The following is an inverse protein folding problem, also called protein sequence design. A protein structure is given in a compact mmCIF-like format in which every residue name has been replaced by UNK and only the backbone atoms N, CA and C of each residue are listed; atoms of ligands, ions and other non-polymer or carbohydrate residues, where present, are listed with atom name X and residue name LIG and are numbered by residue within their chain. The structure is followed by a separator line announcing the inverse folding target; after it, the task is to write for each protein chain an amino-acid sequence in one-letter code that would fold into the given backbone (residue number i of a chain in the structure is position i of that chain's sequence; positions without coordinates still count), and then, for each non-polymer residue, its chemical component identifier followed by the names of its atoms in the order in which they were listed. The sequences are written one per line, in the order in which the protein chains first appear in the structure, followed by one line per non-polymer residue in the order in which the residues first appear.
data_IF_117299446742
#
_entry.id   IF_117299446742
#
_cell.length_a   1.000
_cell.length_b   1.000
_cell.length_c   1.000
_cell.angle_alpha   90.00
_cell.angle_beta   90.00
_cell.angle_gamma   90.00
#
_symmetry.space_group_name_H-M   'P 1'
#
loop_
_entity.id
_entity.type
_entity.pdbx_description
1 polymer ?
#
# COMPACT_ATOMS: atom_id res chain seq x y z
N UNK A 1 15.65 -4.51 -7.88
CA UNK A 1 16.95 -5.43 -7.49
C UNK A 1 18.12 -4.49 -6.69
N UNK A 2 18.21 -3.27 -6.19
CA UNK A 2 18.80 -2.64 -5.19
C UNK A 2 18.65 -3.11 -4.00
N UNK A 3 16.66 -2.92 -3.87
CA UNK A 3 16.35 -3.28 -2.48
C UNK A 3 16.89 -4.46 -1.91
N UNK A 4 16.48 -5.62 -2.73
CA UNK A 4 16.79 -7.45 -3.35
C UNK A 4 18.09 -6.93 -2.69
N UNK A 5 19.02 -6.90 -3.29
CA UNK A 5 20.28 -6.63 -2.66
C UNK A 5 20.55 -6.51 -1.24
N UNK A 6 20.27 -4.80 -1.02
CA UNK A 6 20.47 -4.62 0.06
C UNK A 6 19.43 -5.73 1.47
N UNK A 7 18.63 -6.20 0.74
CA UNK A 7 17.95 -7.26 1.98
C UNK A 7 19.28 -8.69 2.33
N UNK A 8 19.53 -8.92 1.23
CA UNK A 8 20.70 -10.13 1.24
C UNK A 8 21.38 -9.72 2.60
N UNK A 9 22.08 -8.70 2.24
CA UNK A 9 22.85 -7.93 3.12
C UNK A 9 22.34 -7.13 4.91
N UNK A 10 21.22 -7.32 4.26
CA UNK A 10 19.93 -6.39 5.59
C UNK A 10 20.89 -6.93 6.94
N UNK A 11 21.30 -8.13 7.70
CA UNK A 11 21.59 -8.22 9.13
C UNK A 11 22.70 -7.39 9.06
N UNK A 12 23.52 -6.71 8.65
CA UNK A 12 24.86 -5.94 8.87
C UNK A 12 24.34 -4.66 8.76
N UNK A 13 23.31 -3.74 8.06
CA UNK A 13 22.62 -2.40 8.00
C UNK A 13 21.95 -2.26 9.01
N UNK A 14 20.80 -3.21 9.57
CA UNK A 14 19.58 -3.35 10.18
C UNK A 14 20.10 -2.78 11.43
N UNK A 15 21.09 -3.45 12.25
CA UNK A 15 21.82 -2.91 13.43
C UNK A 15 21.90 -1.35 13.51
N UNK A 16 21.65 -0.44 12.43
CA UNK A 16 21.81 1.03 12.57
C UNK A 16 21.04 1.39 12.59
N UNK A 17 19.95 0.63 11.78
CA UNK A 17 18.27 1.61 12.18
C UNK A 17 18.08 1.15 13.51
N UNK A 18 18.06 2.65 13.98
CA UNK A 18 17.18 2.27 15.50
C UNK A 18 15.55 1.92 15.22
N UNK A 19 15.20 1.42 15.59
CA UNK A 19 13.54 1.02 15.92
C UNK A 19 12.45 2.41 15.46
N UNK A 20 13.27 3.10 16.26
CA UNK A 20 12.78 5.01 16.22
C UNK A 20 12.83 5.38 14.60
N UNK A 21 13.76 5.16 13.88
CA UNK A 21 14.14 5.86 12.67
C UNK A 21 12.64 5.18 11.61
N UNK A 22 12.27 3.63 12.06
CA UNK A 22 11.34 3.05 10.83
C UNK A 22 10.51 3.62 11.65
N UNK A 23 10.29 3.45 12.77
CA UNK A 23 8.59 4.40 13.24
C UNK A 23 8.21 5.81 13.03
N UNK A 24 9.34 6.54 12.94
CA UNK A 24 9.11 8.10 12.03
C UNK A 24 9.11 7.92 10.90
N UNK A 25 9.05 7.06 10.16
CA UNK A 25 9.48 7.06 8.52
C UNK A 25 7.72 6.65 8.12
N UNK A 26 7.41 5.99 9.02
CA UNK A 26 6.10 5.25 8.75
C UNK A 26 4.94 6.15 9.14
N UNK A 27 5.46 7.05 10.35
CA UNK A 27 4.52 7.83 10.65
C UNK A 27 4.02 9.03 9.74
N UNK A 28 5.87 9.03 9.16
CA UNK A 28 5.87 10.44 8.50
C UNK A 28 5.11 10.34 7.01
N UNK A 29 5.17 9.04 6.54
CA UNK A 29 4.28 8.12 5.22
C UNK A 29 2.80 8.96 5.42
N UNK A 30 2.17 8.17 6.82
CA UNK A 30 0.76 7.75 7.50
C UNK A 30 0.46 9.51 7.32
N UNK A 31 1.44 10.54 7.57
CA UNK A 31 0.90 11.74 7.23
C UNK A 31 0.83 12.22 5.96
N UNK A 32 1.92 12.00 5.31
CA UNK A 32 1.44 12.33 3.98
C UNK A 32 -0.03 11.41 3.17
N UNK A 33 -0.07 10.56 3.30
CA UNK A 33 -1.37 9.48 2.60
C UNK A 33 -2.24 10.47 3.38
N UNK A 34 -2.48 10.95 4.03
CA UNK A 34 -4.04 11.95 4.95
C UNK A 34 -3.99 13.13 3.96
N UNK A 35 -3.45 13.36 2.54
CA UNK A 35 -3.60 14.51 1.70
C UNK A 35 -4.61 13.30 0.67
N UNK A 36 -3.92 12.82 0.68
CA UNK A 36 -4.57 12.00 -0.56
C UNK A 36 -6.29 10.98 0.07
N UNK A 37 -5.65 10.30 1.06
CA UNK A 37 -7.10 10.04 1.99
C UNK A 37 -7.97 11.25 1.77
N UNK A 38 -8.11 12.16 2.47
CA UNK A 38 -9.17 13.70 2.29
C UNK A 38 -9.73 14.01 0.60
N UNK A 39 -8.61 13.59 -0.40
CA UNK A 39 -8.82 13.86 -1.63
C UNK A 39 -10.17 12.98 -1.95
N UNK A 40 -9.78 11.92 -1.39
CA UNK A 40 -10.06 10.48 -2.00
C UNK A 40 -11.64 10.59 -1.64
N UNK A 41 -11.79 10.77 0.34
CA UNK A 41 -12.60 11.40 0.41
C UNK A 41 -14.20 12.32 0.17
N UNK A 42 -13.29 13.67 -0.39
CA UNK A 42 -14.03 14.11 -1.31
C UNK A 42 -14.55 13.75 -2.58
N UNK A 43 -14.40 12.60 -3.16
CA UNK A 43 -14.84 12.04 -4.54
C UNK A 43 -13.63 12.03 -5.40
N UNK A 44 -12.23 12.36 -5.06
CA UNK A 44 -11.34 11.87 -6.06
C UNK A 44 -10.91 13.11 -6.35
N UNK A 45 -9.98 13.58 -6.58
CA UNK A 45 -9.13 14.72 -7.25
C UNK A 45 -9.20 14.78 -8.40
N UNK A 46 -10.25 15.99 -9.27
CA UNK A 46 -10.56 16.06 -10.45
C UNK A 46 -11.75 15.46 -11.12
N UNK A 47 -12.50 15.12 -9.91
CA UNK A 47 -13.86 14.97 -10.25
C UNK A 47 -15.18 16.06 -10.24
N UNK A 48 -15.65 15.97 -11.46
CA UNK A 48 -17.07 17.39 -10.96
C UNK A 48 -17.37 17.59 -9.70
N UNK A 49 -17.63 16.38 -9.29
CA UNK A 49 -18.32 16.25 -7.88
C UNK A 49 -17.89 16.32 -6.84
N UNK A 50 -16.60 16.60 -6.75
CA UNK A 50 -15.71 16.77 -5.86
C UNK A 50 -16.52 17.35 -4.39
N UNK A 51 -16.35 17.22 -3.12
CA UNK A 51 -16.64 17.50 -2.25
C UNK A 51 -17.93 17.62 -2.20
N UNK A 52 -18.93 17.21 -2.69
CA UNK A 52 -20.49 17.11 -2.44
C UNK A 52 -20.86 16.43 -1.71
N UNK A 53 -22.08 16.86 -1.04
CA UNK A 53 -22.59 16.07 0.12
C UNK A 53 -22.52 15.26 0.43
N UNK A 54 -22.98 14.24 -1.06
CA UNK A 54 -23.03 12.79 -1.38
C UNK A 54 -21.88 11.95 -0.91
N UNK A 55 -20.62 12.53 -1.77
CA UNK A 55 -19.51 11.89 -1.42
C UNK A 55 -18.91 11.51 0.17
N UNK A 56 -19.40 13.19 0.80
CA UNK A 56 -19.22 13.10 2.20
C UNK A 56 -19.63 11.46 2.71
N UNK A 57 -21.06 11.76 2.52
CA UNK A 57 -21.92 10.90 3.06
C UNK A 57 -21.31 9.63 2.86
N UNK A 58 -20.90 9.32 1.85
CA UNK A 58 -20.72 8.12 1.30
C UNK A 58 -18.79 7.44 2.11
N UNK A 59 -18.03 8.70 2.18
CA UNK A 59 -16.99 8.63 2.41
C UNK A 59 -17.53 8.39 4.22
N UNK A 60 -17.98 8.95 5.28
CA UNK A 60 -18.17 9.03 6.62
C UNK A 60 -19.09 7.57 6.46
N UNK A 61 -19.66 6.86 5.92
CA UNK A 61 -20.72 5.63 6.29
C UNK A 61 -20.06 4.96 5.79
N UNK A 62 -18.46 4.71 5.41
CA UNK A 62 -17.60 3.66 4.79
C UNK A 62 -16.71 3.94 6.47
N UNK A 63 -16.30 5.33 6.59
CA UNK A 63 -15.36 5.24 7.75
C UNK A 63 -16.21 4.59 9.12
N UNK A 64 -17.10 5.19 9.58
CA UNK A 64 -17.62 4.14 10.66
C UNK A 64 -18.13 3.32 10.65
N UNK A 65 -18.40 2.39 8.81
CA UNK A 65 -18.73 1.37 9.21
C UNK A 65 -17.20 0.30 9.50
N UNK A 66 -15.92 0.97 9.35
CA UNK A 66 -14.90 0.58 9.44
C UNK A 66 -14.54 0.60 10.56
N UNK A 67 -14.90 1.64 11.27
CA UNK A 67 -15.05 1.80 13.17
C UNK A 67 -15.54 0.97 13.82
N UNK A 68 -16.44 0.88 13.76
CA UNK A 68 -17.55 -0.18 14.29
C UNK A 68 -17.29 -1.18 14.25
N UNK A 69 -17.02 -2.01 12.80
CA UNK A 69 -16.45 -3.71 12.70
C UNK A 69 -15.20 -3.05 13.20
N UNK A 70 -14.55 -2.66 13.48
CA UNK A 70 -13.15 -2.60 13.71
C UNK A 70 -13.32 -3.29 15.70
N UNK A 71 -14.33 -1.84 16.47
CA UNK A 71 -14.78 -2.12 17.71
C UNK A 71 -15.43 -3.12 18.41
N UNK A 72 -15.88 -3.76 17.15
CA UNK A 72 -17.15 -4.34 17.56
C UNK A 72 -16.31 -6.34 16.96
N UNK A 73 -15.80 -6.14 16.02
CA UNK A 73 -15.09 -7.57 15.75
C UNK A 73 -14.06 -8.11 16.68
N UNK A 74 -14.36 -9.53 16.75
CA UNK A 74 -13.24 -10.33 17.61
C UNK A 74 -12.04 -10.90 16.95
N UNK A 75 -10.88 -11.40 17.41
CA UNK A 75 -10.10 -11.91 16.70
C UNK A 75 -9.54 -11.62 15.38
N UNK A 76 -9.60 -12.78 14.45
CA UNK A 76 -9.23 -12.80 12.88
C UNK A 76 -10.44 -11.12 12.14
N UNK A 77 -11.62 -11.61 12.59
CA UNK A 77 -12.03 -10.58 11.99
C UNK A 77 -12.41 -8.93 12.15
N UNK A 78 -11.46 -8.68 13.16
CA UNK A 78 -10.95 -7.62 13.64
C UNK A 78 -9.68 -7.08 12.53
N UNK A 79 -9.55 -7.76 11.97
CA UNK A 79 -8.18 -7.28 10.83
C UNK A 79 -9.29 -7.01 9.88
N UNK A 80 -10.09 -7.88 9.24
CA UNK A 80 -10.68 -7.43 8.07
C UNK A 80 -11.45 -5.98 8.17
N UNK A 81 -11.71 -5.23 9.43
CA UNK A 81 -12.23 -4.00 9.14
C UNK A 81 -12.99 -3.31 7.80
N UNK A 82 -11.42 -2.97 7.46
CA UNK A 82 -11.47 -2.27 6.32
C UNK A 82 -11.93 -2.80 5.30
N UNK A 83 -11.88 -4.51 5.10
CA UNK A 83 -12.44 -4.95 3.91
C UNK A 83 -13.80 -4.97 3.74
N UNK A 84 -14.62 -4.71 5.07
CA UNK A 84 -15.74 -4.66 5.88
C UNK A 84 -16.48 -3.76 5.30
N UNK A 85 -15.65 -2.26 5.45
CA UNK A 85 -15.74 -0.84 5.07
C UNK A 85 -16.15 -1.28 4.05
N UNK A 86 -14.92 -1.68 3.21
CA UNK A 86 -14.55 -1.06 1.84
C UNK A 86 -16.02 -2.11 0.89
N UNK A 87 -16.33 -2.87 1.27
CA UNK A 87 -17.80 -3.71 0.70
C UNK A 87 -18.69 -3.45 1.23
N UNK A 88 -18.98 -2.86 2.30
CA UNK A 88 -20.31 -1.86 2.68
C UNK A 88 -20.37 -0.26 1.65
N UNK A 89 -18.99 0.57 1.42
CA UNK A 89 -18.94 1.99 0.75
C UNK A 89 -19.16 1.56 -0.93
N UNK A 90 -18.69 0.47 -1.34
CA UNK A 90 -19.17 -0.32 -2.68
C UNK A 90 -20.28 -0.41 -2.47
N UNK A 91 -20.97 -1.18 -1.98
CA UNK A 91 -22.40 -1.39 -1.79
C UNK A 91 -23.39 -0.02 -2.38
N UNK A 92 -23.27 0.97 -0.86
CA UNK A 92 -23.68 2.53 -1.20
C UNK A 92 -23.62 2.88 -2.30
N UNK A 93 -22.32 3.22 -2.76
CA UNK A 93 -21.88 3.98 -4.02
C UNK A 93 -22.61 3.35 -5.23
N UNK A 94 -23.05 1.97 -5.15
CA UNK A 94 -23.59 1.24 -6.20
C UNK A 94 -24.90 1.98 -6.11
N UNK A 95 -25.82 1.76 -4.76
CA UNK A 95 -27.28 2.30 -5.06
C UNK A 95 -27.13 3.74 -5.29
N UNK A 96 -26.11 4.51 -4.85
CA UNK A 96 -26.19 5.81 -4.95
C UNK A 96 -25.88 6.42 -6.38
N UNK A 97 -25.34 5.57 -7.46
CA UNK A 97 -25.60 5.57 -9.13
C UNK A 97 -24.17 6.14 -9.67
N UNK A 98 -23.00 6.44 -8.23
CA UNK A 98 -21.48 6.45 -8.57
C UNK A 98 -20.98 5.30 -9.06
N UNK A 99 -20.99 4.00 -9.18
CA UNK A 99 -20.48 3.19 -10.02
C UNK A 99 -20.55 2.92 -11.76
N UNK A 100 -19.52 3.63 -12.61
CA UNK A 100 -19.48 3.29 -13.71
C UNK A 100 -19.40 1.86 -14.04
N UNK A 101 -19.56 0.87 -14.59
CA UNK A 101 -20.21 -0.26 -15.33
C UNK A 101 -19.24 -0.37 -16.16
N UNK A 102 -19.37 0.72 -17.36
CA UNK A 102 -18.99 1.08 -18.88
C UNK A 102 -18.10 -0.06 -19.04
N UNK A 103 -16.94 0.44 -18.18
CA UNK A 103 -15.04 0.76 -18.10
C UNK A 103 -15.35 -1.59 -18.36
N UNK A 104 -16.16 -2.35 -17.21
CA UNK A 104 -16.40 -3.62 -17.05
C UNK A 104 -16.36 -4.04 -18.73
N UNK A 105 -17.29 -3.66 -19.71
CA UNK A 105 -17.94 -4.28 -20.94
C UNK A 105 -16.94 -4.23 -21.70
N UNK A 106 -15.87 -3.38 -21.49
CA UNK A 106 -14.85 -2.54 -22.38
C UNK A 106 -13.52 -3.59 -22.44
N UNK A 107 -13.51 -4.12 -20.92
CA UNK A 107 -12.73 -5.23 -20.50
C UNK A 107 -12.79 -6.61 -20.99
N UNK A 108 -11.54 -6.97 -21.53
CA UNK A 108 -11.23 -8.53 -21.41
C UNK A 108 -11.45 -9.40 -20.38
N UNK A 109 -12.22 -10.14 -20.45
CA UNK A 109 -11.91 -11.18 -19.19
C UNK A 109 -10.86 -11.93 -18.61
N UNK A 110 -9.95 -11.57 -19.70
CA UNK A 110 -8.48 -12.40 -19.60
C UNK A 110 -6.95 -11.44 -20.06
N UNK A 111 -6.89 -11.06 -19.86
CA UNK A 111 -5.39 -10.18 -20.21
C UNK A 111 -4.32 -10.37 -20.23
N UNK A 112 -3.65 -11.17 -20.96
CA UNK A 112 -1.82 -11.35 -21.04
C UNK A 112 -1.53 -10.43 -20.47
N UNK A 113 -0.63 -10.26 -19.75
CA UNK A 113 0.33 -9.35 -19.45
C UNK A 113 1.51 -8.86 -20.74
N UNK A 114 1.86 -8.15 -20.94
CA UNK A 114 2.77 -7.78 -22.35
C UNK A 114 4.15 -7.31 -21.51
N UNK A 115 5.51 -8.27 -22.00
CA UNK A 115 6.57 -8.51 -21.50
C UNK A 115 6.86 -6.88 -22.01
N UNK A 116 7.71 -5.98 -20.93
CA UNK A 116 8.51 -5.14 -21.01
C UNK A 116 7.73 -3.97 -22.39
N UNK A 117 6.52 -3.71 -21.35
CA UNK A 117 5.57 -2.83 -22.31
C UNK A 117 6.58 -1.59 -22.81
N UNK A 118 7.54 -0.98 -21.44
CA UNK A 118 8.54 0.05 -21.91
C UNK A 118 10.05 0.05 -22.20
N UNK A 119 10.25 0.75 -23.22
CA UNK A 119 11.62 0.46 -23.16
C UNK A 119 12.21 1.23 -22.19
N UNK A 120 13.56 -0.03 -22.26
CA UNK A 120 14.35 0.68 -21.04
C UNK A 120 15.84 1.19 -21.59
N UNK A 121 15.30 2.70 -20.69
CA UNK A 121 16.64 3.81 -20.84
C UNK A 121 16.89 4.01 -19.71
N UNK A 122 18.36 4.40 -19.73
CA UNK A 122 18.93 4.19 -18.68
C UNK A 122 19.76 5.26 -18.00
N UNK A 123 19.05 6.36 -17.04
CA UNK A 123 19.36 7.92 -16.47
C UNK A 123 20.08 7.57 -15.46
N UNK A 124 20.90 8.60 -14.91
CA UNK A 124 21.90 8.36 -13.96
C UNK A 124 21.20 8.89 -12.80
N UNK A 125 20.51 9.78 -13.04
CA UNK A 125 19.39 10.78 -12.40
C UNK A 125 18.58 10.15 -11.22
N UNK A 126 17.89 9.77 -13.04
CA UNK A 126 16.54 8.70 -12.23
C UNK A 126 16.71 7.69 -11.47
N UNK A 127 18.56 6.98 -11.70
CA UNK A 127 18.57 5.84 -10.77
C UNK A 127 18.92 5.93 -10.09
N UNK A 128 19.25 7.14 -9.30
CA UNK A 128 19.57 7.58 -7.95
C UNK A 128 18.76 7.84 -7.52
N UNK A 129 17.63 8.83 -7.77
CA UNK A 129 16.45 8.76 -7.48
C UNK A 129 15.55 7.74 -6.62
N UNK A 130 15.34 6.71 -7.63
CA UNK A 130 14.78 5.92 -7.69
C UNK A 130 15.33 4.87 -6.14
N UNK A 131 17.11 4.46 -6.22
CA UNK A 131 17.54 3.85 -5.17
C UNK A 131 17.39 4.55 -4.06
N UNK A 132 17.33 5.70 -3.99
CA UNK A 132 17.21 6.75 -2.29
C UNK A 132 15.96 6.78 -2.13
N UNK A 133 15.03 6.70 -2.72
CA UNK A 133 13.03 6.27 -2.51
C UNK A 133 13.16 4.55 -2.28
N UNK A 134 13.62 3.41 -2.84
CA UNK A 134 13.72 2.40 -2.32
C UNK A 134 14.43 2.21 -0.98
N UNK A 135 15.84 3.04 -0.46
CA UNK A 135 15.97 3.20 0.96
C UNK A 135 15.02 2.93 2.09
N UNK A 136 14.42 4.19 1.32
CA UNK A 136 13.26 4.42 2.62
C UNK A 136 12.12 3.65 2.42
N UNK A 137 11.74 2.92 0.92
CA UNK A 137 11.00 1.30 1.30
C UNK A 137 11.68 0.62 2.51
N UNK A 138 12.71 0.21 2.11
CA UNK A 138 13.32 -0.88 2.81
C UNK A 138 12.85 -0.52 4.46
N UNK A 139 13.07 0.62 4.86
CA UNK A 139 12.62 1.21 6.53
C UNK A 139 11.47 1.00 6.69
N UNK A 140 10.79 1.36 5.85
CA UNK A 140 8.95 0.98 5.27
C UNK A 140 8.92 -0.74 5.94
N UNK A 141 9.36 -1.23 5.09
CA UNK A 141 8.95 -2.87 5.70
C UNK A 141 9.71 -3.53 6.31
N UNK A 142 10.80 -3.00 6.75
CA UNK A 142 11.44 -3.16 8.18
C UNK A 142 9.85 -2.75 9.24
N UNK A 143 9.46 -1.57 9.17
CA UNK A 143 8.22 -1.45 10.13
C UNK A 143 7.47 -2.12 10.17
N UNK A 144 6.68 -2.53 8.87
CA UNK A 144 5.67 -2.98 8.78
C UNK A 144 5.84 -4.64 8.95
N UNK A 145 6.77 -5.39 8.46
CA UNK A 145 7.36 -6.82 8.96
C UNK A 145 7.21 -6.52 10.49
N UNK A 146 7.87 -5.67 11.55
CA UNK A 146 7.74 -5.63 12.71
C UNK A 146 6.12 -5.73 13.15
N UNK A 147 5.94 -4.89 12.60
CA UNK A 147 3.97 -5.14 13.53
C UNK A 147 3.58 -5.60 12.83
N UNK A 148 3.78 -6.68 11.91
CA UNK A 148 3.24 -8.09 11.43
C UNK A 148 3.28 -8.92 12.47
N UNK A 149 4.39 -9.14 12.41
CA UNK A 149 5.09 -10.04 13.51
C UNK A 149 4.64 -9.93 14.73
N UNK A 150 4.42 -8.56 15.44
CA UNK A 150 4.13 -8.06 16.68
C UNK A 150 2.48 -8.37 16.84
N UNK A 151 1.85 -7.92 15.91
CA UNK A 151 0.35 -8.27 16.03
C UNK A 151 0.14 -9.71 15.62
N UNK A 152 0.64 -10.37 14.51
CA UNK A 152 0.12 -11.74 14.15
C UNK A 152 0.68 -12.58 15.11
N UNK A 153 2.19 -12.75 15.29
CA UNK A 153 2.40 -13.94 16.02
C UNK A 153 2.86 -13.36 17.40
N UNK A 154 2.58 -12.24 17.80
CA UNK A 154 2.56 -11.83 19.40
C UNK A 154 4.68 -12.36 19.84
N UNK A 155 5.24 -11.48 19.16
CA UNK A 155 6.65 -11.92 19.10
C UNK A 155 7.59 -10.60 18.47
N UNK A 156 8.88 -10.55 18.67
CA UNK A 156 9.29 -9.95 17.36
C UNK A 156 9.87 -10.42 16.51
N UNK A 157 10.34 -9.46 15.54
CA UNK A 157 10.93 -10.41 13.93
C UNK A 157 11.80 -10.47 14.54
N UNK A 158 12.74 -11.31 13.81
CA UNK A 158 13.93 -11.68 13.89
C UNK A 158 14.75 -11.19 12.43
N UNK A 159 16.20 -10.89 12.86
CA UNK A 159 16.80 -10.18 11.69
C UNK A 159 16.66 -11.05 10.20
N UNK A 160 16.47 -12.12 10.32
CA UNK A 160 16.35 -12.92 9.25
C UNK A 160 15.32 -13.45 8.30
N UNK A 161 13.86 -12.85 9.55
CA UNK A 161 12.95 -12.54 8.81
C UNK A 161 12.53 -10.70 7.96
N UNK A 162 13.47 -10.01 8.55
CA UNK A 162 13.46 -8.79 8.14
C UNK A 162 14.79 -8.76 6.58
N UNK A 163 15.35 -9.51 6.49
CA UNK A 163 16.43 -9.72 5.77
C UNK A 163 15.61 -10.11 4.53
N UNK A 164 14.77 -11.30 4.89
CA UNK A 164 13.94 -11.99 3.78
C UNK A 164 13.08 -11.19 3.36
N UNK A 165 12.45 -10.51 3.75
CA UNK A 165 10.86 -9.76 3.61
C UNK A 165 11.64 -8.43 3.06
N UNK A 166 12.82 -7.84 2.58
CA UNK A 166 13.71 -6.52 2.27
C UNK A 166 13.90 -7.04 0.94
N UNK A 167 14.66 -8.37 1.16
CA UNK A 167 14.86 -9.11 0.03
C UNK A 167 14.08 -9.93 -1.11
N UNK A 168 12.75 -10.16 -0.51
CA UNK A 168 11.76 -10.29 -1.17
C UNK A 168 10.88 -9.03 -1.92
N UNK A 169 10.36 -8.48 -1.37
CA UNK A 169 9.80 -7.08 -1.75
C UNK A 169 10.73 -6.57 -2.76
N UNK A 170 12.17 -6.04 -2.59
CA UNK A 170 13.31 -6.21 -3.94
C UNK A 170 13.18 -6.98 -5.28
N UNK A 171 13.23 -8.12 -5.00
CA UNK A 171 13.41 -8.92 -5.95
C UNK A 171 12.08 -9.45 -6.57
N UNK A 172 10.80 -9.18 -5.44
CA UNK A 172 9.43 -9.43 -6.45
C UNK A 172 8.60 -8.07 -7.25
N UNK A 173 9.10 -6.65 -6.74
CA UNK A 173 9.28 -5.24 -7.59
C UNK A 173 10.15 -5.62 -8.95
N UNK A 174 11.59 -5.76 -8.38
CA UNK A 174 11.94 -6.44 -9.89
C UNK A 174 11.31 -6.93 -10.94
N UNK A 175 10.75 -8.29 -10.52
CA UNK A 175 10.05 -8.80 -11.40
C UNK A 175 8.93 -8.83 -12.09
N UNK A 176 8.08 -7.80 -10.94
CA UNK A 176 6.81 -6.95 -11.41
C UNK A 176 6.74 -6.02 -12.45
N UNK A 177 8.29 -5.24 -12.48
CA UNK A 177 8.23 -4.50 -13.48
C UNK A 177 8.92 -4.75 -14.91
N UNK A 178 8.77 -6.02 -15.25
CA UNK A 178 9.04 -6.53 -16.52
C UNK A 178 7.73 -7.07 -16.85
N UNK A 179 6.65 -7.27 -16.13
CA UNK A 179 5.14 -7.19 -16.74
C UNK A 179 4.58 -5.62 -16.86
N UNK A 180 5.40 -4.99 -16.77
CA UNK A 180 5.19 -3.08 -16.70
C UNK A 180 3.72 -3.26 -15.09
N UNK A 181 4.04 -3.65 -13.75
CA UNK A 181 3.87 -3.15 -12.65
C UNK A 181 4.49 -2.28 -12.30
N UNK A 182 3.62 -1.07 -11.40
CA UNK A 182 4.56 -0.68 -10.61
C UNK A 182 4.59 -1.23 -9.26
N UNK A 183 5.83 -1.02 -8.68
CA UNK A 183 6.14 -1.68 -7.32
C UNK A 183 5.61 -0.81 -6.43
#
# INVERSE_FOLDING_TARGET
IVEGILGLFAKFWIRIIAPIVSASVVTAIGFSLLIVGATSFGGGSGSADFGSAENWILGSVTLLCCILFHIFAKSYFKQLSVLFGLVVGYILAVFMGKVDFSALRETSIIAVPHLMPFRMEFHADAIVSVVLIFLVSATETIGDTSALAASGLDRDVTPQETSGSIACDGFVSSLSSVFGCMP
#
